data_IF_983026621934
#
_entry.id   IF_983026621934
#
_cell.length_a   1.000
_cell.length_b   1.000
_cell.length_c   1.000
_cell.angle_alpha   90.00
_cell.angle_beta   90.00
_cell.angle_gamma   90.00
#
_symmetry.space_group_name_H-M   'P 1'
#
loop_
_entity.id
_entity.type
_entity.pdbx_description
1 polymer ?
#
# COMPACT_ATOMS: atom_id res chain seq x y z
N UNK A 1 28.08 -1.65 -20.55
CA UNK A 1 27.46 -2.38 -21.24
C UNK A 1 26.24 -1.31 -22.17
N UNK A 2 26.79 -0.85 -23.55
CA UNK A 2 26.03 -0.10 -24.55
C UNK A 2 25.55 -0.92 -25.42
N UNK A 3 24.38 -1.10 -25.32
CA UNK A 3 23.28 -2.25 -26.41
C UNK A 3 22.90 -0.92 -27.65
N UNK A 4 23.94 -0.56 -28.58
CA UNK A 4 23.63 0.53 -29.65
C UNK A 4 22.66 -0.33 -30.10
N UNK A 5 21.04 -0.07 -30.09
CA UNK A 5 19.70 0.05 -30.70
C UNK A 5 19.95 1.06 -31.98
N UNK A 6 20.53 0.50 -32.69
CA UNK A 6 20.44 0.97 -34.21
C UNK A 6 20.61 0.29 -35.43
N UNK A 7 19.44 0.45 -35.82
CA UNK A 7 18.94 -0.42 -37.39
C UNK A 7 17.84 -0.88 -37.58
N UNK A 8 17.27 0.18 -38.48
CA UNK A 8 16.14 -0.19 -39.00
C UNK A 8 16.19 -0.93 -40.26
N UNK A 9 16.04 -2.46 -40.25
CA UNK A 9 16.33 -3.44 -41.21
C UNK A 9 14.51 -2.81 -41.70
N UNK A 10 14.36 -3.99 -43.08
CA UNK A 10 13.42 -3.17 -43.96
C UNK A 10 12.08 -4.42 -43.42
N UNK A 11 11.65 -4.00 -42.50
CA UNK A 11 10.84 -4.19 -41.53
C UNK A 11 9.97 -4.14 -40.54
N UNK A 12 9.13 -4.84 -40.10
CA UNK A 12 8.17 -3.91 -39.10
C UNK A 12 8.87 -3.53 -37.77
N UNK A 13 8.04 -3.27 -36.98
CA UNK A 13 9.00 -2.69 -35.21
C UNK A 13 8.54 -3.85 -34.54
N UNK A 14 10.18 -3.95 -33.88
CA UNK A 14 9.75 -5.33 -32.68
C UNK A 14 8.95 -5.52 -32.01
N UNK A 15 8.64 -6.41 -31.16
CA UNK A 15 7.81 -5.95 -29.53
C UNK A 15 8.17 -5.47 -28.86
N UNK A 16 9.29 -5.09 -28.26
CA UNK A 16 9.90 -3.96 -27.33
C UNK A 16 10.10 -2.48 -28.00
N UNK A 17 10.01 -2.51 -29.38
CA UNK A 17 9.24 -1.09 -29.88
C UNK A 17 8.08 -1.05 -29.68
N UNK A 18 7.13 -1.79 -29.66
CA UNK A 18 5.71 -1.41 -29.61
C UNK A 18 5.44 -1.36 -28.27
N UNK A 19 6.46 -1.90 -27.27
CA UNK A 19 6.04 -1.91 -25.95
C UNK A 19 6.43 -0.67 -25.34
N UNK A 20 7.38 -0.18 -26.05
CA UNK A 20 8.28 1.44 -25.99
C UNK A 20 7.32 2.13 -26.19
N UNK A 21 6.74 1.91 -27.47
CA UNK A 21 5.56 3.03 -27.69
C UNK A 21 4.15 3.15 -27.52
N UNK A 22 3.68 1.65 -26.23
CA UNK A 22 2.56 1.96 -25.14
C UNK A 22 2.94 2.44 -24.32
N UNK A 23 4.31 2.92 -23.36
CA UNK A 23 4.67 3.27 -22.62
C UNK A 23 4.79 4.87 -22.62
N UNK A 24 4.82 5.01 -23.87
CA UNK A 24 4.94 6.45 -24.47
C UNK A 24 6.00 7.32 -24.43
N UNK A 25 7.35 6.06 -24.82
CA UNK A 25 8.46 6.54 -24.62
C UNK A 25 8.97 6.26 -26.52
N UNK A 26 7.71 6.98 -26.96
CA UNK A 26 8.38 7.05 -28.57
C UNK A 26 9.43 7.62 -28.88
N UNK A 27 10.19 6.89 -29.23
CA UNK A 27 11.31 7.39 -30.28
C UNK A 27 10.75 7.46 -31.60
N UNK A 28 10.97 9.10 -31.95
CA UNK A 28 10.51 9.65 -32.85
C UNK A 28 10.34 8.92 -34.07
N UNK A 29 11.12 7.79 -34.64
CA UNK A 29 11.50 6.75 -35.56
C UNK A 29 10.26 6.04 -35.69
N UNK A 30 9.93 5.42 -34.79
CA UNK A 30 9.01 4.44 -34.20
C UNK A 30 7.61 5.09 -34.56
N UNK A 31 6.98 6.28 -34.33
CA UNK A 31 5.99 7.14 -34.38
C UNK A 31 5.79 7.44 -35.86
N UNK A 32 6.57 7.76 -36.49
CA UNK A 32 6.65 7.95 -38.19
C UNK A 32 6.51 6.57 -38.60
N UNK A 33 7.37 5.06 -38.27
CA UNK A 33 6.49 4.06 -39.31
C UNK A 33 5.09 3.52 -38.40
N UNK A 34 4.71 3.74 -37.26
CA UNK A 34 3.99 3.31 -36.58
C UNK A 34 2.12 4.73 -37.88
N UNK A 35 2.77 5.48 -38.11
CA UNK A 35 1.94 6.27 -38.88
C UNK A 35 1.75 5.94 -40.17
N UNK A 36 2.62 5.03 -41.01
CA UNK A 36 2.83 4.67 -42.36
C UNK A 36 2.36 3.15 -42.32
N UNK A 37 2.52 2.55 -41.79
CA UNK A 37 2.33 1.01 -41.72
C UNK A 37 1.23 0.49 -40.90
N UNK A 38 0.06 -0.03 -41.75
CA UNK A 38 -0.89 -0.48 -40.86
C UNK A 38 -0.83 -1.64 -40.35
N UNK A 39 0.05 -2.54 -40.48
CA UNK A 39 0.09 -3.88 -39.59
C UNK A 39 0.90 -3.62 -38.30
N UNK A 40 1.63 -2.99 -37.97
CA UNK A 40 2.47 -2.27 -36.83
C UNK A 40 1.02 -1.46 -36.52
N UNK A 41 0.47 -0.72 -36.46
CA UNK A 41 -0.82 0.02 -35.98
C UNK A 41 -2.00 -1.15 -35.53
N UNK A 42 -2.13 -2.15 -35.89
CA UNK A 42 -3.01 -3.06 -35.75
C UNK A 42 -2.62 -3.76 -34.43
N UNK A 43 -0.99 -4.10 -34.30
CA UNK A 43 -0.23 -5.11 -33.14
C UNK A 43 -0.51 -4.10 -32.24
N UNK A 44 0.13 -2.55 -32.21
CA UNK A 44 -0.47 -1.85 -31.02
C UNK A 44 -1.59 -1.85 -30.66
N UNK A 45 -3.10 -1.37 -31.55
CA UNK A 45 -4.17 -1.88 -31.17
C UNK A 45 -4.22 -2.61 -30.19
N UNK A 46 -4.31 -4.20 -31.24
CA UNK A 46 -4.51 -5.40 -30.13
C UNK A 46 -3.63 -5.33 -28.96
N UNK A 47 -2.42 -4.80 -28.56
CA UNK A 47 -1.55 -4.76 -27.36
C UNK A 47 -2.32 -3.14 -26.51
N UNK A 48 -3.21 -2.96 -26.81
CA UNK A 48 -3.82 -1.60 -25.99
C UNK A 48 -5.09 -2.30 -25.51
N UNK A 49 -6.09 -3.11 -26.42
CA UNK A 49 -7.04 -3.83 -25.72
C UNK A 49 -7.06 -4.29 -24.33
N UNK A 50 -6.30 -5.42 -23.70
CA UNK A 50 -5.58 -5.60 -22.26
C UNK A 50 -5.89 -4.35 -21.70
N UNK A 51 -5.23 -3.56 -21.81
CA UNK A 51 -4.74 -2.18 -20.85
C UNK A 51 -6.12 -1.70 -20.45
N UNK A 52 -7.07 -1.06 -21.56
CA UNK A 52 -8.23 -0.81 -21.38
C UNK A 52 -9.59 -1.11 -20.78
N UNK A 53 -9.61 -2.41 -21.20
CA UNK A 53 -9.82 -3.97 -20.53
C UNK A 53 -10.03 -3.51 -19.00
N UNK A 54 -8.39 -3.76 -18.44
CA UNK A 54 -8.42 -4.06 -16.89
C UNK A 54 -8.75 -2.68 -16.47
N UNK A 55 -8.38 -1.43 -17.16
CA UNK A 55 -8.53 -0.01 -16.48
C UNK A 55 -10.02 0.27 -16.23
N UNK A 56 -11.05 -0.45 -17.33
CA UNK A 56 -12.78 -0.61 -17.46
C UNK A 56 -13.17 -1.13 -16.05
N UNK A 57 -12.60 -2.54 -15.79
CA UNK A 57 -12.74 -3.66 -14.64
C UNK A 57 -12.50 -2.63 -13.12
N UNK A 58 -11.04 -1.98 -13.40
CA UNK A 58 -10.97 -1.44 -11.74
C UNK A 58 -11.74 -0.30 -11.83
N UNK A 59 -11.85 0.68 -12.36
CA UNK A 59 -12.89 1.96 -12.54
C UNK A 59 -14.02 1.21 -11.91
N UNK A 60 -14.78 0.22 -12.54
CA UNK A 60 -15.89 -0.34 -12.25
C UNK A 60 -16.12 -0.59 -10.78
N UNK A 61 -14.97 -1.36 -10.11
CA UNK A 61 -14.63 -1.34 -8.69
C UNK A 61 -14.22 -0.72 -8.29
N UNK A 62 -13.44 0.31 -8.23
CA UNK A 62 -13.56 1.39 -7.29
C UNK A 62 -14.86 2.00 -7.23
N UNK A 63 -15.80 2.21 -8.15
CA UNK A 63 -17.09 2.85 -8.10
C UNK A 63 -17.98 2.50 -7.51
N UNK A 64 -17.90 0.75 -7.24
CA UNK A 64 -18.49 0.05 -6.37
C UNK A 64 -18.34 -0.03 -5.19
N UNK A 65 -16.80 0.28 -4.81
CA UNK A 65 -16.67 0.41 -3.44
C UNK A 65 -16.48 1.54 -2.88
N UNK A 66 -16.79 2.60 -3.09
CA UNK A 66 -16.77 4.28 -3.64
C UNK A 66 -18.27 4.38 -2.59
N UNK A 67 -18.86 3.53 -3.52
CA UNK A 67 -20.75 4.08 -3.39
C UNK A 67 -21.11 2.95 -2.14
N UNK A 68 -20.11 2.27 -1.43
CA UNK A 68 -20.35 1.46 -0.34
C UNK A 68 -19.65 2.03 1.17
N UNK A 69 -18.90 2.62 0.87
CA UNK A 69 -18.25 3.05 1.83
C UNK A 69 -19.16 4.36 2.14
N UNK A 70 -19.22 4.24 4.07
CA UNK A 70 -19.66 4.92 4.78
C UNK A 70 -19.15 6.62 4.43
N UNK A 71 -19.32 7.55 4.18
CA UNK A 71 -18.43 8.93 4.21
C UNK A 71 -18.59 9.09 5.40
N UNK A 72 -17.41 9.39 5.95
CA UNK A 72 -16.87 9.67 7.38
C UNK A 72 -17.80 11.20 7.34
N UNK A 73 -18.89 11.05 8.39
CA UNK A 73 -19.76 12.71 8.19
C UNK A 73 -18.45 13.05 9.38
N UNK A 74 -18.03 14.24 8.73
CA UNK A 74 -17.07 15.04 10.06
C UNK A 74 -17.71 15.55 11.00
N UNK A 75 -17.80 14.78 12.13
CA UNK A 75 -18.41 14.64 13.50
C UNK A 75 -16.98 15.50 14.23
N UNK A 76 -16.43 16.14 13.33
CA UNK A 76 -14.82 16.55 13.68
C UNK A 76 -14.68 17.99 14.30
N UNK A 77 -15.96 18.29 14.58
CA UNK A 77 -16.14 19.65 15.64
C UNK A 77 -16.42 19.81 16.71
N UNK A 78 -16.68 18.47 17.33
CA UNK A 78 -16.61 17.76 18.54
C UNK A 78 -15.61 16.52 19.40
N UNK A 79 -14.84 16.29 18.49
CA UNK A 79 -13.59 15.68 19.19
C UNK A 79 -12.12 16.13 19.31
N UNK A 80 -12.33 17.11 18.69
CA UNK A 80 -10.57 18.09 19.35
C UNK A 80 -10.64 18.52 20.42
N UNK A 81 -11.69 18.08 21.77
CA UNK A 81 -11.29 18.30 22.97
C UNK A 81 -10.28 17.15 23.53
N UNK A 82 -10.65 15.97 23.00
CA UNK A 82 -9.67 14.82 22.99
C UNK A 82 -8.46 14.24 22.83
N UNK A 83 -8.14 14.87 21.65
CA UNK A 83 -6.61 15.03 21.25
C UNK A 83 -5.84 15.46 21.92
N UNK A 84 -5.84 16.79 22.85
CA UNK A 84 -4.88 17.19 23.47
C UNK A 84 -4.37 16.85 24.54
N UNK A 85 -5.02 15.83 24.90
CA UNK A 85 -4.35 14.51 25.84
C UNK A 85 -3.30 14.05 25.04
N UNK A 86 -3.06 13.07 23.99
CA UNK A 86 -2.91 12.23 23.45
C UNK A 86 -1.27 13.06 22.89
N UNK A 87 -1.76 14.56 22.52
CA UNK A 87 -0.07 15.46 22.58
C UNK A 87 0.23 15.63 23.48
N UNK A 88 0.00 15.64 25.20
CA UNK A 88 0.94 16.10 25.76
C UNK A 88 2.11 14.88 26.22
N UNK A 89 1.36 13.47 25.53
CA UNK A 89 2.70 12.35 26.03
C UNK A 89 3.89 12.27 24.66
N UNK A 90 3.25 12.77 23.60
CA UNK A 90 4.42 13.02 22.71
C UNK A 90 5.60 14.36 22.90
N UNK A 91 5.03 15.21 23.64
CA UNK A 91 5.78 16.57 23.66
C UNK A 91 6.79 16.10 25.38
N UNK A 92 6.45 15.10 26.10
CA UNK A 92 7.35 14.80 27.26
C UNK A 92 8.50 13.85 26.39
N UNK A 93 8.21 12.49 25.71
CA UNK A 93 9.28 11.74 25.32
C UNK A 93 9.97 12.47 24.56
N UNK A 94 9.81 13.27 23.39
CA UNK A 94 10.22 14.45 22.80
C UNK A 94 11.62 14.98 23.42
N UNK A 95 10.98 15.68 24.42
CA UNK A 95 12.12 16.47 25.62
C UNK A 95 12.93 15.47 26.01
N UNK A 96 12.47 14.62 26.31
CA UNK A 96 13.38 13.41 27.40
C UNK A 96 14.68 12.98 26.18
N UNK A 97 14.48 12.35 24.77
CA UNK A 97 14.98 12.19 23.87
C UNK A 97 15.83 13.14 23.82
N UNK A 98 15.89 14.50 23.69
CA UNK A 98 16.56 15.80 23.25
C UNK A 98 17.72 15.81 24.46
N UNK A 99 16.87 15.53 25.72
CA UNK A 99 17.98 15.93 27.09
C UNK A 99 19.16 14.24 27.17
N UNK A 100 18.50 13.69 26.48
CA UNK A 100 19.53 11.99 26.79
C UNK A 100 20.47 12.37 25.64
N UNK A 101 20.14 13.08 24.67
CA UNK A 101 21.14 13.43 22.87
C UNK A 101 22.45 14.54 23.57
N UNK A 102 21.73 15.29 24.26
CA UNK A 102 22.84 16.51 24.62
C UNK A 102 23.55 16.54 25.75
N UNK A 103 23.26 15.99 26.62
CA UNK A 103 23.78 15.57 27.62
C UNK A 103 25.67 14.79 27.75
N UNK A 104 25.56 13.67 26.91
CA UNK A 104 26.78 13.08 26.60
C UNK A 104 28.21 13.76 25.81
N UNK A 105 27.37 14.68 25.24
CA UNK A 105 28.75 16.21 24.58
C UNK A 105 29.45 16.45 25.39
N UNK A 106 28.87 17.46 26.63
CA UNK A 106 29.52 18.03 26.89
C UNK A 106 30.60 17.57 28.43
N UNK A 107 30.19 16.10 28.76
CA UNK A 107 30.95 15.23 29.92
C UNK A 107 32.47 14.78 28.93
N UNK A 108 32.69 15.41 27.71
CA UNK A 108 33.59 14.41 26.95
C UNK A 108 35.03 15.29 26.49
N UNK A 109 34.80 17.15 26.80
CA UNK A 109 35.76 18.05 26.62
C UNK A 109 36.33 18.69 28.24
N UNK A 110 36.56 17.73 29.29
CA UNK A 110 36.88 17.84 30.14
C UNK A 110 37.76 16.68 30.95
N UNK A 111 38.40 15.55 30.30
CA UNK A 111 39.32 14.67 30.13
C UNK A 111 40.25 14.36 28.90
N UNK A 112 41.32 15.29 28.20
CA UNK A 112 42.54 14.94 27.58
C UNK A 112 43.65 15.48 28.47
N UNK A 113 43.92 14.66 29.15
CA UNK A 113 45.60 14.31 29.30
C UNK A 113 45.31 12.93 30.55
N UNK A 114 45.24 11.68 29.97
CA UNK A 114 47.17 11.73 29.68
C UNK A 114 47.10 10.68 28.37
N UNK A 115 48.65 10.73 27.85
CA UNK A 115 48.93 9.65 26.82
C UNK A 115 49.35 8.30 27.77
N UNK A 116 49.59 6.87 27.17
CA UNK A 116 50.34 6.13 27.14
C UNK A 116 48.98 5.35 27.50
N UNK A 117 48.48 4.07 27.22
CA UNK A 117 48.66 2.86 27.46
C UNK A 117 48.63 2.14 26.17
N UNK A 118 49.35 1.69 25.77
CA UNK A 118 49.44 0.90 24.72
C UNK A 118 49.21 -0.71 25.24
N UNK A 119 48.53 -1.62 25.57
CA UNK A 119 49.01 -3.24 25.27
C UNK A 119 47.83 -3.67 25.61
N UNK A 120 47.31 -4.73 24.68
CA UNK A 120 46.49 -5.79 24.95
C UNK A 120 44.72 -5.71 24.67
N UNK A 121 44.21 -6.03 23.72
CA UNK A 121 43.96 -7.62 23.61
C UNK A 121 43.66 -7.77 22.11
N UNK A 122 44.98 -8.63 21.03
CA UNK A 122 44.08 -9.54 20.25
C UNK A 122 43.89 -10.27 20.38
N UNK A 123 42.31 -10.15 20.47
CA UNK A 123 41.76 -12.00 20.80
C UNK A 123 40.64 -12.07 19.74
N UNK A 124 41.00 -12.89 18.57
CA UNK A 124 40.18 -13.34 17.28
C UNK A 124 39.02 -14.43 17.82
N UNK A 125 37.45 -13.40 17.10
CA UNK A 125 36.52 -14.27 17.03
C UNK A 125 36.31 -14.65 16.15
N UNK A 126 36.92 -15.19 15.02
CA UNK A 126 36.05 -16.20 14.09
C UNK A 126 35.68 -17.53 14.57
N UNK A 127 34.51 -17.30 14.73
CA UNK A 127 33.61 -18.65 15.12
C UNK A 127 32.17 -18.27 15.27
N UNK A 128 31.66 -18.03 13.69
CA UNK A 128 30.00 -17.99 13.86
C UNK A 128 29.16 -18.26 12.28
N UNK A 129 29.07 -20.03 13.16
CA UNK A 129 27.88 -20.48 12.48
C UNK A 129 28.07 -20.84 10.87
N UNK A 130 28.51 -21.80 10.04
CA UNK A 130 28.11 -22.21 9.02
C UNK A 130 25.98 -22.34 9.32
N UNK A 131 25.96 -21.78 8.35
CA UNK A 131 24.01 -22.04 8.45
C UNK A 131 23.89 -22.37 6.92
N UNK A 132 24.52 -23.66 6.85
CA UNK A 132 23.67 -23.92 5.71
C UNK A 132 22.85 -25.02 5.70
N UNK A 133 21.25 -23.82 6.11
CA UNK A 133 20.49 -24.39 6.49
C UNK A 133 19.92 -25.21 5.27
N UNK A 134 19.25 -26.50 4.90
CA UNK A 134 18.91 -27.18 3.50
C UNK A 134 17.81 -26.34 3.48
N UNK A 135 17.91 -25.65 2.10
CA UNK A 135 17.04 -25.11 1.64
C UNK A 135 16.37 -26.05 0.69
N UNK A 136 15.62 -27.03 1.05
CA UNK A 136 15.06 -28.07 -0.25
C UNK A 136 13.89 -28.59 0.55
N UNK A 137 13.64 -28.93 2.18
CA UNK A 137 12.36 -29.39 2.99
C UNK A 137 11.64 -28.60 3.10
N UNK A 138 12.20 -27.80 3.23
CA UNK A 138 10.97 -26.12 4.29
C UNK A 138 10.10 -25.51 3.53
N UNK A 139 10.38 -25.67 1.73
CA UNK A 139 9.25 -24.86 0.62
C UNK A 139 8.14 -25.29 0.68
N UNK A 140 7.81 -26.57 0.33
CA UNK A 140 6.68 -27.80 0.54
C UNK A 140 5.55 -27.29 1.95
N UNK A 141 6.57 -27.57 2.86
CA UNK A 141 5.47 -27.51 4.25
C UNK A 141 5.45 -25.79 4.43
N UNK A 142 5.75 -25.12 4.24
CA UNK A 142 5.98 -23.35 3.75
C UNK A 142 4.69 -22.95 3.11
N UNK A 143 4.81 -23.72 1.51
CA UNK A 143 3.47 -23.64 0.87
C UNK A 143 2.21 -23.91 1.13
N UNK A 144 2.23 -25.51 1.83
CA UNK A 144 1.32 -25.41 2.66
C UNK A 144 0.80 -24.53 3.28
N UNK A 145 1.14 -24.42 4.43
CA UNK A 145 1.19 -23.10 5.64
C UNK A 145 0.74 -22.18 4.56
N UNK A 146 1.40 -21.67 3.57
CA UNK A 146 0.75 -19.97 3.32
C UNK A 146 -0.30 -20.05 2.31
N UNK A 147 -0.95 -21.79 1.84
CA UNK A 147 -1.80 -22.02 0.96
C UNK A 147 -3.02 -22.11 2.71
N UNK A 148 -2.57 -22.65 3.39
CA UNK A 148 -3.71 -22.88 4.29
C UNK A 148 -3.96 -21.37 4.89
N UNK A 149 -3.03 -20.45 4.97
CA UNK A 149 -3.35 -18.88 5.51
C UNK A 149 -4.01 -17.86 4.66
N UNK A 150 -3.78 -18.20 3.30
CA UNK A 150 -4.88 -17.62 2.48
C UNK A 150 -6.20 -17.94 2.27
N UNK A 151 -6.34 -18.88 2.52
CA UNK A 151 -7.62 -19.57 2.30
C UNK A 151 -8.28 -19.26 3.67
N UNK A 152 -7.44 -19.23 4.81
CA UNK A 152 -7.99 -18.25 6.10
C UNK A 152 -8.74 -17.27 6.17
N UNK A 153 -7.98 -16.57 5.72
CA UNK A 153 -8.29 -15.21 4.69
C UNK A 153 -9.54 -14.75 3.68
N UNK A 154 -9.94 -15.31 2.81
CA UNK A 154 -10.40 -15.42 2.10
C UNK A 154 -11.84 -16.50 2.79
N UNK A 155 -11.54 -17.63 3.49
CA UNK A 155 -12.88 -17.49 4.06
C UNK A 155 -13.18 -16.17 5.10
N UNK A 156 -12.55 -16.09 5.76
CA UNK A 156 -13.10 -14.40 6.99
C UNK A 156 -13.46 -13.49 5.91
N UNK A 157 -13.00 -13.35 4.67
CA UNK A 157 -12.94 -11.93 4.09
C UNK A 157 -15.15 -12.37 3.65
N UNK A 158 -15.21 -14.08 2.92
CA UNK A 158 -16.42 -14.48 2.58
C UNK A 158 -17.30 -14.36 3.06
N UNK A 159 -16.99 -14.62 4.73
CA UNK A 159 -18.10 -14.81 5.98
C UNK A 159 -18.32 -13.16 6.46
N UNK A 160 -17.83 -12.60 6.08
CA UNK A 160 -18.13 -11.08 6.19
C UNK A 160 -19.08 -10.87 5.28
N UNK A 161 -19.69 -11.70 4.28
CA UNK A 161 -21.65 -11.28 3.92
C UNK A 161 -22.40 -11.11 4.44
N UNK A 162 -22.50 -11.46 5.71
CA UNK A 162 -23.41 -10.33 6.54
C UNK A 162 -23.39 -8.79 5.74
N UNK A 163 -24.21 -8.54 5.09
CA UNK A 163 -24.28 -6.95 4.51
C UNK A 163 -24.10 -6.00 5.88
N UNK A 164 -23.40 -5.47 5.65
CA UNK A 164 -23.07 -3.83 7.05
C UNK A 164 -25.05 -3.06 6.77
N UNK A 165 -25.27 -2.99 5.77
CA UNK A 165 -26.79 -3.01 5.81
C UNK A 165 -28.37 -3.58 6.73
N UNK A 166 -27.48 -4.75 7.32
CA UNK A 166 -28.61 -5.51 7.55
C UNK A 166 -28.49 -5.07 9.84
N UNK A 167 -27.18 -4.69 10.15
CA UNK A 167 -26.47 -4.43 11.49
C UNK A 167 -27.33 -2.63 11.50
N UNK A 168 -27.75 -2.21 10.35
CA UNK A 168 -28.43 -0.57 10.83
C UNK A 168 -29.48 -0.32 11.07
N UNK A 169 -29.76 -1.13 10.80
CA UNK A 169 -31.94 -0.62 10.84
C UNK A 169 -32.81 -1.16 11.37
N UNK A 170 -32.43 -2.12 12.26
CA UNK A 170 -33.83 -3.06 12.95
C UNK A 170 -34.14 -2.25 14.50
N UNK A 171 -33.58 -1.30 14.80
CA UNK A 171 -33.61 -0.68 16.19
C UNK A 171 -34.35 0.65 16.33
N UNK A 172 -34.84 1.06 15.39
CA UNK A 172 -35.82 2.60 15.14
C UNK A 172 -36.73 2.34 14.69
N UNK A 173 -37.91 1.68 15.47
CA UNK A 173 -38.95 1.69 15.20
C UNK A 173 -39.84 1.30 16.61
N UNK A 174 -39.45 2.45 17.53
CA UNK A 174 -39.92 2.52 18.68
C UNK A 174 -40.19 3.91 19.08
N UNK A 175 -41.68 4.28 19.42
CA UNK A 175 -42.59 5.34 19.77
C UNK A 175 -42.63 6.90 18.92
N UNK A 176 -43.92 7.31 18.63
CA UNK A 176 -44.63 8.17 18.49
C UNK A 176 -46.10 7.79 17.56
N UNK A 177 -47.16 8.07 17.35
CA UNK A 177 -47.80 8.51 18.51
C UNK A 177 -48.92 7.92 19.09
N UNK A 178 -49.49 7.00 19.88
CA UNK A 178 -50.89 6.63 20.60
C UNK A 178 -51.16 8.11 21.10
N UNK A 179 -52.14 8.62 20.70
CA UNK A 179 -52.76 9.71 20.99
C UNK A 179 -53.16 10.92 20.34
N UNK A 180 -54.11 10.24 18.71
CA UNK A 180 -55.28 11.09 17.91
C UNK A 180 -56.40 10.68 18.18
N UNK A 181 -57.09 10.06 19.03
CA UNK A 181 -58.59 9.82 19.41
C UNK A 181 -59.36 10.46 20.68
N UNK A 182 -59.60 11.86 20.09
CA UNK A 182 -61.01 12.37 21.05
C UNK A 182 -61.60 13.44 19.91
N UNK A 183 -62.91 13.08 19.59
CA UNK A 183 -63.75 13.93 19.06
C UNK A 183 -63.17 15.05 17.71
N UNK A 184 -64.95 15.09 16.72
CA UNK A 184 -65.98 15.42 17.06
C UNK A 184 -66.84 14.56 16.18
N UNK A 185 -67.73 13.89 16.36
CA UNK A 185 -69.21 14.02 16.14
C UNK A 185 -69.62 15.17 16.12
N UNK A 186 -70.00 15.78 14.90
CA UNK A 186 -71.22 16.71 15.03
C UNK A 186 -71.77 17.94 14.03
N UNK A 187 -71.95 17.63 12.76
CA UNK A 187 -73.27 17.79 12.33
C UNK A 187 -73.98 17.57 10.63
#
# INVERSE_FOLDING_TARGET
MTMTRGGVPSGHLSEEQIDEAMIGGLASEAGGHLNICPMCQERLVTARLPIESFKAVSLAWSERRSATMPVPLQTGLLESLGGHRRLAWGAAVAMLLAVLVTAPLELRHSGRMTVDDAAQMHTTNALGATGVVSGQQSTEEQIERDNQLLNEIDRELNTSGENPAELGLATVRGRTNRHAAVRAVQD
#
